data_IF_550717247440
#
_entry.id   IF_550717247440
#
_cell.length_a   1.000
_cell.length_b   1.000
_cell.length_c   1.000
_cell.angle_alpha   90.00
_cell.angle_beta   90.00
_cell.angle_gamma   90.00
#
_symmetry.space_group_name_H-M   'P 1'
#
loop_
_entity.id
_entity.type
_entity.pdbx_description
1 polymer ?
#
# COMPACT_ATOMS: atom_id res chain seq x y z
N UNK A 1 8.73 -4.33 21.40
CA UNK A 1 8.54 -4.95 23.08
C UNK A 1 9.45 -6.26 22.42
N UNK A 2 10.13 -6.89 23.75
CA UNK A 2 10.88 -8.26 23.69
C UNK A 2 9.66 -8.99 24.64
N UNK A 3 9.32 -10.16 23.99
CA UNK A 3 8.36 -11.45 24.53
C UNK A 3 9.53 -11.87 25.24
N UNK A 4 9.31 -11.93 26.81
CA UNK A 4 10.46 -12.29 27.83
C UNK A 4 11.01 -13.53 27.81
N UNK A 5 9.36 -14.99 27.17
CA UNK A 5 9.99 -16.05 27.09
C UNK A 5 10.48 -16.46 25.85
N UNK A 6 10.67 -16.11 24.46
CA UNK A 6 11.04 -16.40 23.59
C UNK A 6 12.67 -15.68 23.50
N UNK A 7 12.48 -14.48 24.17
CA UNK A 7 13.65 -13.09 23.42
C UNK A 7 13.46 -12.58 21.85
N UNK A 8 12.30 -12.70 21.35
CA UNK A 8 12.06 -12.55 20.22
C UNK A 8 11.59 -11.16 20.49
N UNK A 9 12.33 -9.81 19.45
CA UNK A 9 11.59 -8.35 19.38
C UNK A 9 10.33 -8.32 18.51
N UNK A 10 9.52 -7.77 19.25
CA UNK A 10 7.77 -7.71 17.98
C UNK A 10 7.30 -6.23 18.09
N UNK A 11 7.45 -6.13 16.78
CA UNK A 11 6.42 -4.64 16.67
C UNK A 11 4.77 -4.51 17.00
N UNK A 12 4.76 -4.21 18.09
CA UNK A 12 2.86 -3.99 18.81
C UNK A 12 2.18 -2.30 18.65
N UNK A 13 1.13 -2.98 17.94
CA UNK A 13 -0.06 -1.73 17.48
C UNK A 13 -0.99 -2.13 18.58
N UNK A 14 -0.49 -1.34 19.24
CA UNK A 14 -2.32 -0.81 20.26
C UNK A 14 -3.52 -0.33 19.68
N UNK A 15 -4.30 -0.71 19.43
CA UNK A 15 -5.50 0.04 18.68
C UNK A 15 -6.51 -0.17 19.69
N UNK A 16 -7.37 1.59 20.12
CA UNK A 16 -8.33 1.52 20.76
C UNK A 16 -9.10 0.50 19.70
N UNK A 17 -10.44 -0.30 20.75
CA UNK A 17 -11.13 -0.82 20.23
C UNK A 17 -12.61 0.20 21.00
N UNK A 18 -13.59 1.10 20.23
CA UNK A 18 -15.04 1.29 20.39
C UNK A 18 -15.78 0.39 20.83
N UNK A 19 -17.08 0.92 21.42
CA UNK A 19 -18.17 -0.01 21.64
C UNK A 19 -18.79 -0.58 20.24
N UNK A 20 -17.97 0.14 19.27
CA UNK A 20 -18.78 0.24 17.75
C UNK A 20 -18.73 -0.97 17.21
N UNK A 21 -19.82 -1.77 16.75
CA UNK A 21 -19.92 -3.01 16.29
C UNK A 21 -19.09 -3.15 15.27
N UNK A 22 -19.31 -1.69 14.23
CA UNK A 22 -18.86 -2.37 12.88
C UNK A 22 -17.10 -2.20 12.81
N UNK A 23 -16.80 -1.23 13.74
CA UNK A 23 -15.26 -0.88 13.60
C UNK A 23 -14.85 -2.53 14.27
N UNK A 24 -15.53 -3.00 15.03
CA UNK A 24 -15.27 -4.27 15.97
C UNK A 24 -14.94 -5.80 14.90
N UNK A 25 -16.44 -5.64 13.68
CA UNK A 25 -15.98 -6.32 12.80
C UNK A 25 -15.04 -6.55 12.02
N UNK A 26 -14.83 -5.31 11.51
CA UNK A 26 -13.03 -5.31 10.94
C UNK A 26 -12.06 -5.24 11.24
N UNK A 27 -11.81 -5.09 12.81
CA UNK A 27 -10.69 -4.95 13.18
C UNK A 27 -10.61 -7.10 13.80
N UNK A 28 -11.79 -7.77 14.07
CA UNK A 28 -11.81 -9.14 13.61
C UNK A 28 -11.39 -9.53 12.74
N UNK A 29 -12.03 -9.21 11.27
CA UNK A 29 -11.39 -9.48 9.56
C UNK A 29 -10.30 -9.01 9.25
N UNK A 30 -9.72 -8.19 9.94
CA UNK A 30 -7.99 -7.94 9.63
C UNK A 30 -7.61 -8.85 10.52
N UNK A 31 -7.66 -8.80 11.69
CA UNK A 31 -6.95 -9.98 12.51
C UNK A 31 -6.89 -10.92 12.06
N UNK A 32 -8.47 -12.08 11.50
CA UNK A 32 -8.76 -13.28 10.71
C UNK A 32 -7.79 -13.48 9.22
N UNK A 33 -7.68 -12.29 8.65
CA UNK A 33 -6.29 -12.62 7.72
C UNK A 33 -5.33 -12.26 8.03
N UNK A 34 -4.59 -11.73 9.17
CA UNK A 34 -3.24 -11.72 9.87
C UNK A 34 -3.04 -13.05 9.77
N UNK A 35 -4.10 -13.72 10.91
CA UNK A 35 -3.77 -15.42 11.54
C UNK A 35 -3.90 -16.41 9.98
N UNK A 36 -4.72 -16.00 8.97
CA UNK A 36 -4.35 -17.07 8.00
C UNK A 36 -3.21 -16.80 6.92
N UNK A 37 -2.79 -15.28 6.72
CA UNK A 37 -1.28 -15.04 5.64
C UNK A 37 -0.31 -15.10 6.97
N UNK A 38 -0.06 -16.24 7.74
CA UNK A 38 1.19 -16.50 8.69
C UNK A 38 2.06 -16.56 8.24
N UNK A 39 1.65 -18.19 7.39
CA UNK A 39 2.94 -18.52 6.34
C UNK A 39 3.37 -18.21 5.09
N UNK A 40 2.58 -17.22 4.90
CA UNK A 40 2.72 -16.42 3.40
C UNK A 40 4.19 -15.21 3.62
N UNK A 41 5.65 -15.73 3.01
CA UNK A 41 7.00 -14.73 3.27
C UNK A 41 7.06 -13.60 2.86
N UNK A 42 5.77 -13.31 2.38
CA UNK A 42 5.51 -12.10 1.30
C UNK A 42 4.59 -11.54 2.73
N UNK A 43 4.16 -11.81 3.25
CA UNK A 43 3.10 -10.85 5.04
C UNK A 43 4.49 -10.59 5.83
N UNK A 44 3.85 -9.55 6.92
CA UNK A 44 4.56 -9.46 7.84
C UNK A 44 4.14 -10.91 8.84
N UNK A 45 4.84 -10.92 9.73
CA UNK A 45 4.84 -12.73 10.32
C UNK A 45 3.89 -11.87 11.65
N UNK A 46 2.55 -12.52 11.93
CA UNK A 46 1.51 -12.37 12.95
C UNK A 46 1.53 -13.28 13.97
N UNK A 47 2.17 -12.75 15.13
CA UNK A 47 2.32 -13.79 15.94
C UNK A 47 1.26 -13.69 17.20
N UNK A 48 0.45 -12.81 16.77
CA UNK A 48 -0.75 -12.98 18.12
C UNK A 48 -1.33 -11.37 18.25
N UNK A 49 -3.03 -11.39 18.58
CA UNK A 49 -3.58 -10.31 19.58
C UNK A 49 -3.93 -10.78 20.73
N UNK A 50 -4.09 -9.57 22.08
CA UNK A 50 -4.37 -9.74 23.23
C UNK A 50 -5.32 -8.86 23.30
N UNK A 51 -6.70 -9.07 24.16
CA UNK A 51 -7.66 -7.99 24.62
C UNK A 51 -7.35 -8.20 25.60
N UNK A 52 -7.61 -6.52 26.43
CA UNK A 52 -7.60 -6.06 27.46
C UNK A 52 -8.68 -4.96 27.57
N UNK A 53 -9.47 -5.67 28.72
CA UNK A 53 -10.79 -4.56 28.56
C UNK A 53 -10.49 -3.11 29.66
N UNK A 54 -9.63 -2.63 29.83
CA UNK A 54 -9.63 -0.95 30.14
C UNK A 54 -10.05 -0.25 29.28
N UNK A 55 -11.09 0.62 29.48
CA UNK A 55 -12.13 1.40 29.51
C UNK A 55 -11.15 2.62 29.07
N UNK A 56 -10.28 2.99 27.89
CA UNK A 56 -9.62 3.91 27.83
C UNK A 56 -10.50 5.08 26.75
N UNK A 57 -10.88 6.18 27.63
CA UNK A 57 -11.80 7.25 26.65
C UNK A 57 -10.39 7.77 25.64
N UNK A 58 -10.65 7.58 24.54
CA UNK A 58 -9.74 7.99 23.76
C UNK A 58 -11.01 8.32 22.66
N UNK A 59 -11.06 10.19 22.60
CA UNK A 59 -11.35 10.36 21.79
C UNK A 59 -10.91 10.92 20.54
N UNK A 60 -9.87 9.74 19.50
CA UNK A 60 -9.71 10.22 18.28
C UNK A 60 -10.48 9.82 17.49
N UNK A 61 -10.54 10.54 17.10
CA UNK A 61 -12.10 11.07 16.14
C UNK A 61 -10.55 11.33 14.96
N UNK A 62 -11.28 9.90 13.76
CA UNK A 62 -10.54 9.45 12.86
C UNK A 62 -11.02 10.70 11.76
N UNK A 63 -10.63 11.97 11.97
CA UNK A 63 -10.40 13.13 10.66
C UNK A 63 -9.95 12.25 9.81
N UNK A 64 -11.18 12.63 8.34
CA UNK A 64 -10.79 11.71 6.98
C UNK A 64 -9.79 12.57 6.29
N UNK A 65 -8.43 12.76 7.42
CA UNK A 65 -7.47 13.84 6.89
C UNK A 65 -6.53 13.27 6.50
N UNK A 66 -6.44 13.41 5.17
CA UNK A 66 -4.81 13.41 4.46
C UNK A 66 -4.31 12.77 3.78
N UNK A 67 -4.84 11.11 3.45
CA UNK A 67 -4.90 10.25 3.02
C UNK A 67 -4.66 10.45 1.22
N UNK A 68 -3.25 10.47 0.79
CA UNK A 68 -3.44 9.98 -0.60
C UNK A 68 -3.74 9.20 -1.19
N UNK A 69 -4.35 9.54 -2.68
CA UNK A 69 -5.43 8.62 -3.27
C UNK A 69 -4.60 7.62 -4.00
N UNK A 70 -4.25 6.46 -3.35
CA UNK A 70 -4.01 5.14 -3.97
C UNK A 70 -5.29 4.46 -4.75
N UNK A 71 -6.67 4.85 -4.23
CA UNK A 71 -7.30 4.33 -4.64
C UNK A 71 -7.90 4.02 -6.36
N UNK A 72 -8.21 3.60 -6.78
CA UNK A 72 -9.01 3.32 -8.12
C UNK A 72 -9.62 3.87 -8.66
N UNK A 73 -10.15 4.35 -10.04
CA UNK A 73 -11.06 5.08 -10.40
C UNK A 73 -12.62 4.81 -10.36
N UNK A 74 -12.65 3.77 -10.24
CA UNK A 74 -13.83 2.52 -10.06
C UNK A 74 -14.24 2.71 -8.67
N UNK A 75 -13.54 2.80 -7.59
CA UNK A 75 -13.75 3.28 -6.15
C UNK A 75 -14.35 4.73 -5.84
N UNK A 76 -14.07 5.42 -6.39
CA UNK A 76 -14.20 7.27 -6.42
C UNK A 76 -15.34 7.84 -7.34
N UNK A 77 -15.64 6.96 -7.94
CA UNK A 77 -16.88 7.05 -9.13
C UNK A 77 -18.07 6.69 -8.08
N UNK A 78 -19.04 7.77 -7.74
CA UNK A 78 -20.30 7.49 -7.14
C UNK A 78 -21.01 6.83 -8.03
N UNK A 79 -21.19 6.62 -9.46
CA UNK A 79 -21.85 5.91 -9.72
C UNK A 79 -21.58 4.60 -10.48
N UNK A 80 -20.35 4.03 -9.63
CA UNK A 80 -19.78 2.68 -9.48
C UNK A 80 -21.09 2.10 -8.89
N UNK A 81 -20.41 1.03 -9.30
CA UNK A 81 -21.17 -0.50 -8.36
C UNK A 81 -20.25 -1.01 -7.11
N UNK A 82 -20.28 -0.30 -5.73
CA UNK A 82 -19.32 -1.00 -5.05
C UNK A 82 -19.53 -2.83 -4.80
N UNK A 83 -20.48 -3.43 -5.39
CA UNK A 83 -20.33 -4.49 -5.47
C UNK A 83 -19.39 -5.29 -6.77
N UNK A 84 -18.38 -4.26 -7.49
CA UNK A 84 -18.10 -5.46 -8.40
C UNK A 84 -16.55 -4.40 -8.72
N UNK A 85 -15.95 -3.79 -7.73
CA UNK A 85 -15.17 -3.82 -7.30
C UNK A 85 -14.09 -4.68 -6.82
N UNK A 86 -13.23 -5.80 -7.69
CA UNK A 86 -12.41 -6.95 -7.34
C UNK A 86 -10.91 -6.78 -7.22
N UNK A 87 -9.72 -7.18 -7.04
CA UNK A 87 -8.54 -7.44 -6.88
C UNK A 87 -7.78 -5.99 -7.06
N UNK A 88 -8.60 -5.97 -8.28
CA UNK A 88 -8.01 -5.23 -9.53
C UNK A 88 -8.17 -3.62 -8.79
N UNK A 89 -8.89 -3.42 -8.51
CA UNK A 89 -8.49 -2.37 -7.77
C UNK A 89 -7.18 -2.02 -6.97
N UNK A 90 -6.69 -2.81 -6.14
CA UNK A 90 -5.20 -2.94 -5.46
C UNK A 90 -3.99 -2.96 -6.52
N UNK A 91 -4.23 -3.36 -7.76
CA UNK A 91 -3.40 -3.19 -8.90
C UNK A 91 -3.27 -1.72 -9.25
N UNK A 92 -4.12 -1.31 -9.11
CA UNK A 92 -3.81 0.80 -9.75
C UNK A 92 -3.38 0.66 -8.14
N UNK A 93 -3.53 0.82 -6.95
CA UNK A 93 -2.48 1.23 -6.28
C UNK A 93 -1.38 0.70 -5.97
N UNK A 94 -1.00 -0.19 -6.28
CA UNK A 94 0.32 -0.90 -6.84
C UNK A 94 1.04 0.04 -7.78
N UNK A 95 0.39 0.17 -9.00
CA UNK A 95 0.88 1.26 -10.32
C UNK A 95 0.69 2.50 -9.59
N UNK A 96 0.24 3.03 -8.93
CA UNK A 96 0.87 4.81 -8.44
C UNK A 96 1.44 4.49 -7.39
N UNK A 97 2.05 3.31 -6.50
CA UNK A 97 3.18 3.10 -5.51
C UNK A 97 4.02 3.09 -6.14
N UNK A 98 4.28 2.30 -7.15
CA UNK A 98 5.50 2.18 -7.96
C UNK A 98 6.01 3.21 -8.95
N UNK A 99 5.21 3.61 -9.35
CA UNK A 99 5.32 5.13 -9.91
C UNK A 99 6.16 6.88 -9.24
N UNK A 100 5.55 6.59 -7.89
CA UNK A 100 5.93 7.64 -7.13
C UNK A 100 7.18 6.89 -6.56
N UNK A 101 7.14 5.96 -6.01
CA UNK A 101 8.30 5.20 -5.63
C UNK A 101 10.17 5.60 -7.00
N UNK A 102 9.14 5.40 -8.10
CA UNK A 102 10.54 5.47 -9.15
C UNK A 102 10.67 7.19 -9.72
N UNK A 103 9.55 8.09 -9.29
CA UNK A 103 9.87 9.57 -9.56
C UNK A 103 10.39 10.40 -8.14
N UNK A 104 9.77 9.78 -7.20
CA UNK A 104 9.99 10.23 -5.77
C UNK A 104 9.09 11.45 -5.62
N UNK A 105 8.37 11.64 -6.47
CA UNK A 105 6.83 12.50 -6.21
C UNK A 105 5.77 11.81 -6.73
N UNK A 106 4.80 12.08 -5.76
CA UNK A 106 3.16 11.31 -6.01
C UNK A 106 2.95 11.97 -6.66
N UNK A 107 2.05 11.05 -8.44
CA UNK A 107 1.59 12.15 -9.57
C UNK A 107 0.88 12.52 -9.52
N UNK A 108 -0.17 12.85 -8.44
CA UNK A 108 -1.21 14.00 -8.38
C UNK A 108 -0.98 14.79 -7.79
N UNK A 109 -1.60 16.29 -7.90
CA UNK A 109 -1.60 17.33 -7.24
C UNK A 109 -2.33 17.14 -5.82
N UNK A 110 -1.88 17.95 -4.89
CA UNK A 110 -2.76 18.48 -3.75
C UNK A 110 -4.24 18.66 -4.15
N UNK A 111 -5.35 18.16 -3.76
CA UNK A 111 -6.83 18.64 -4.30
C UNK A 111 -7.34 18.90 -2.84
N UNK A 112 -8.08 20.28 -2.89
CA UNK A 112 -8.66 20.99 -1.99
C UNK A 112 -10.30 20.32 -1.76
N UNK A 113 -10.40 19.62 -2.75
CA UNK A 113 -11.88 19.35 -2.96
C UNK A 113 -12.09 17.84 -3.20
N UNK A 114 -13.14 17.09 -3.17
CA UNK A 114 -13.74 15.87 -3.56
C UNK A 114 -13.77 15.67 -5.17
N UNK A 115 -14.24 17.15 -6.09
CA UNK A 115 -14.38 16.99 -7.49
C UNK A 115 -13.41 17.26 -8.30
N UNK A 116 -12.29 17.88 -7.03
CA UNK A 116 -10.72 17.84 -8.05
C UNK A 116 -10.35 16.78 -8.04
N UNK A 117 -10.37 15.69 -7.08
CA UNK A 117 -9.81 14.17 -6.91
C UNK A 117 -10.52 13.14 -8.05
N UNK A 118 -11.71 13.77 -7.92
CA UNK A 118 -12.82 12.57 -9.25
C UNK A 118 -12.12 12.96 -10.77
N UNK A 119 -12.17 14.32 -10.76
CA UNK A 119 -11.33 14.87 -12.37
C UNK A 119 -9.89 14.47 -12.62
N UNK A 120 -9.09 14.39 -11.51
CA UNK A 120 -7.88 14.13 -11.61
C UNK A 120 -7.46 12.50 -11.87
N UNK A 121 -8.66 12.05 -11.03
CA UNK A 121 -8.27 10.35 -11.10
C UNK A 121 -8.99 9.59 -11.99
N UNK A 122 -10.48 10.14 -11.92
CA UNK A 122 -11.70 9.73 -13.16
C UNK A 122 -11.71 10.22 -14.34
N UNK A 123 -11.50 11.41 -14.63
CA UNK A 123 -11.87 11.97 -15.92
C UNK A 123 -10.47 12.24 -16.66
N UNK A 124 -9.30 13.19 -15.90
CA UNK A 124 -8.12 13.34 -16.63
C UNK A 124 -7.03 11.70 -16.89
N UNK A 125 -6.13 12.04 -18.09
CA UNK A 125 -5.37 10.70 -18.30
C UNK A 125 -4.86 10.06 -17.47
N UNK A 126 -5.00 8.41 -17.11
CA UNK A 126 -3.69 7.86 -15.98
C UNK A 126 -2.33 8.73 -15.88
N UNK A 127 -1.89 8.65 -14.58
CA UNK A 127 -0.31 9.24 -15.04
C UNK A 127 0.78 8.27 -15.39
N UNK A 128 1.83 8.79 -16.02
CA UNK A 128 2.59 7.63 -16.64
C UNK A 128 4.28 7.99 -16.10
N UNK A 129 4.85 7.24 -16.13
CA UNK A 129 6.47 7.40 -15.99
C UNK A 129 6.72 8.10 -17.00
N UNK A 130 8.12 9.37 -16.91
CA UNK A 130 8.58 10.05 -17.88
C UNK A 130 8.92 8.98 -18.73
N UNK A 131 9.22 9.28 -20.79
CA UNK A 131 9.60 8.18 -21.24
C UNK A 131 11.05 8.28 -21.09
N UNK A 132 10.91 7.16 -21.99
CA UNK A 132 12.73 6.75 -21.63
C UNK A 132 13.47 7.04 -20.39
N UNK A 133 13.37 7.25 -18.98
CA UNK A 133 13.88 6.91 -18.30
C UNK A 133 14.13 6.16 -17.48
N UNK A 134 12.80 5.14 -18.12
CA UNK A 134 13.05 3.30 -17.19
C UNK A 134 13.12 2.43 -18.44
N UNK A 135 13.59 0.83 -17.48
CA UNK A 135 13.24 -0.11 -18.55
C UNK A 135 11.47 -0.38 -19.65
N UNK A 136 11.74 -0.49 -20.77
CA UNK A 136 10.00 -0.61 -21.24
C UNK A 136 9.49 -1.58 -20.57
N UNK A 137 9.92 -2.57 -20.25
CA UNK A 137 9.07 -3.49 -18.98
C UNK A 137 8.66 -3.15 -18.06
N UNK A 138 8.98 -2.02 -17.29
CA UNK A 138 8.72 -0.92 -16.69
C UNK A 138 7.84 -0.47 -16.91
N UNK A 139 7.79 0.40 -17.84
CA UNK A 139 6.74 1.60 -18.22
C UNK A 139 5.59 0.87 -17.91
N UNK A 140 6.00 -0.38 -19.44
CA UNK A 140 4.25 -0.93 -19.70
C UNK A 140 4.16 -1.60 -18.34
N UNK A 141 4.57 -1.98 -17.42
CA UNK A 141 3.94 -2.78 -16.42
C UNK A 141 3.40 -1.68 -15.41
N UNK A 142 3.65 -0.35 -15.68
CA UNK A 142 3.30 0.78 -14.78
C UNK A 142 2.33 0.77 -15.52
N UNK A 143 1.93 1.27 -16.63
CA UNK A 143 0.77 1.63 -18.04
C UNK A 143 -0.21 0.20 -17.60
N UNK A 144 0.15 -0.83 -18.01
CA UNK A 144 -1.07 -1.97 -17.52
C UNK A 144 -1.76 -2.17 -15.87
N UNK A 145 -1.15 -1.72 -14.74
CA UNK A 145 -1.92 -1.06 -13.85
C UNK A 145 -2.57 -0.04 -13.67
N UNK A 146 -2.14 0.79 -13.90
CA UNK A 146 -3.12 2.50 -14.43
C UNK A 146 -3.81 2.30 -15.92
N UNK A 147 -4.74 1.46 -15.98
CA UNK A 147 -5.70 0.90 -16.63
C UNK A 147 -6.96 1.54 -16.31
N UNK A 148 -7.29 2.88 -16.48
CA UNK A 148 -8.78 3.62 -16.29
C UNK A 148 -10.43 2.23 -15.85
N UNK A 149 -9.86 1.72 -17.72
CA UNK A 149 -11.27 0.61 -17.68
C UNK A 149 -10.27 -0.80 -16.24
N UNK A 150 -10.93 -0.95 -15.58
CA UNK A 150 -10.69 -2.20 -14.71
C UNK A 150 -10.89 -3.48 -15.00
N UNK A 151 -11.71 -3.58 -16.22
CA UNK A 151 -12.23 -4.79 -16.82
C UNK A 151 -10.55 -5.17 -17.75
N UNK A 152 -10.09 -3.99 -18.39
CA UNK A 152 -8.37 -4.18 -18.95
C UNK A 152 -7.77 -4.54 -17.92
N UNK A 153 -7.65 -3.95 -16.79
CA UNK A 153 -6.86 -4.01 -15.50
C UNK A 153 -5.78 -5.39 -15.69
N UNK A 154 -5.03 -6.06 -15.50
CA UNK A 154 -4.75 -7.26 -15.22
C UNK A 154 -5.06 -7.61 -13.85
N UNK A 155 -5.40 -8.83 -13.89
CA UNK A 155 -5.30 -9.43 -12.40
C UNK A 155 -3.75 -9.99 -12.05
N UNK A 156 -3.71 -11.01 -11.01
CA UNK A 156 -2.69 -10.53 -10.16
C UNK A 156 -1.38 -12.05 -11.25
N UNK A 157 -2.65 -13.12 -11.49
CA UNK A 157 -2.14 -14.33 -12.52
C UNK A 157 -1.34 -13.94 -13.37
N UNK A 158 -2.27 -12.66 -14.10
CA UNK A 158 -1.17 -12.36 -15.30
C UNK A 158 -0.77 -11.11 -14.81
N UNK A 159 -0.31 -10.10 -14.10
CA UNK A 159 0.95 -9.21 -13.74
C UNK A 159 2.18 -10.03 -13.56
N UNK A 160 1.78 -11.52 -13.01
CA UNK A 160 3.19 -12.64 -12.69
C UNK A 160 3.28 -12.92 -13.62
N UNK A 161 3.13 -13.05 -14.99
CA UNK A 161 3.49 -13.68 -16.31
C UNK A 161 4.03 -12.92 -16.93
N UNK A 162 4.07 -11.25 -16.35
CA UNK A 162 4.22 -10.31 -17.18
C UNK A 162 5.90 -10.19 -16.87
N UNK A 163 6.86 -9.76 -18.53
CA UNK A 163 8.23 -9.53 -18.95
C UNK A 163 8.70 -9.03 -17.16
N UNK A 164 8.15 -7.75 -17.27
CA UNK A 164 9.07 -7.04 -15.83
C UNK A 164 9.30 -7.90 -14.77
N UNK A 165 7.87 -8.79 -14.01
CA UNK A 165 8.23 -9.41 -12.93
C UNK A 165 8.96 -10.74 -13.02
N UNK A 166 8.92 -11.76 -14.03
CA UNK A 166 9.25 -12.72 -14.92
C UNK A 166 11.51 -12.43 -14.61
N UNK A 167 11.65 -11.59 -15.41
CA UNK A 167 12.87 -11.05 -15.26
C UNK A 167 13.52 -10.36 -13.77
N UNK A 168 12.46 -10.10 -13.40
CA UNK A 168 13.19 -9.66 -11.29
C UNK A 168 13.28 -10.87 -10.95
N UNK A 169 12.08 -11.75 -11.42
CA UNK A 169 11.70 -13.11 -10.72
C UNK A 169 13.46 -14.11 -10.33
N UNK A 170 14.06 -13.93 -11.74
CA UNK A 170 15.75 -14.66 -11.98
C UNK A 170 16.30 -13.91 -11.66
N UNK A 171 16.38 -12.62 -11.44
CA UNK A 171 17.66 -11.65 -11.37
C UNK A 171 17.95 -11.67 -9.55
N UNK A 172 19.32 -11.70 -9.77
CA UNK A 172 19.50 -12.03 -8.14
C UNK A 172 19.73 -10.54 -8.13
N UNK A 173 19.12 -9.91 -7.08
CA UNK A 173 19.16 -8.35 -6.55
C UNK A 173 19.55 -8.38 -5.03
N UNK A 174 20.68 -7.90 -4.09
CA UNK A 174 20.98 -7.94 -2.79
C UNK A 174 19.73 -6.57 -2.50
N UNK A 175 18.71 -6.73 -1.92
CA UNK A 175 17.89 -5.99 -1.59
C UNK A 175 18.11 -5.30 -0.10
N UNK A 176 18.96 -6.12 0.24
CA UNK A 176 19.54 -6.30 2.30
C UNK A 176 20.59 -5.28 1.75
N UNK A 177 21.56 -5.20 1.45
CA UNK A 177 22.56 -4.48 0.82
C UNK A 177 22.65 -3.56 0.67
N UNK A 178 21.55 -3.30 -0.28
CA UNK A 178 21.07 -1.87 -0.49
C UNK A 178 20.49 -1.05 0.35
N UNK A 179 19.52 -1.53 1.32
CA UNK A 179 18.63 -1.16 2.24
C UNK A 179 19.87 -0.68 3.42
N UNK A 180 20.52 -1.43 4.24
CA UNK A 180 21.66 -1.49 4.70
C UNK A 180 22.68 -0.25 4.50
N UNK A 181 22.93 0.04 3.34
CA UNK A 181 23.60 1.44 3.19
C UNK A 181 22.93 2.62 3.30
N UNK A 182 21.39 2.95 2.68
CA UNK A 182 20.52 3.66 2.68
C UNK A 182 20.46 4.17 4.25
N UNK A 183 19.69 2.89 4.96
CA UNK A 183 19.62 3.11 6.97
C UNK A 183 20.92 3.52 6.95
N UNK A 184 22.01 3.54 7.05
CA UNK A 184 23.28 4.05 7.32
C UNK A 184 23.85 5.33 7.00
N UNK A 185 22.92 5.90 5.85
CA UNK A 185 23.39 7.06 5.41
C UNK A 185 22.35 8.47 6.26
N UNK A 186 21.70 7.51 6.69
CA UNK A 186 20.83 8.60 7.57
C UNK A 186 21.24 8.89 9.05
N UNK A 187 21.83 7.67 9.71
CA UNK A 187 22.33 8.10 10.63
C UNK A 187 24.02 9.03 10.66
N UNK A 188 24.65 8.74 9.70
CA UNK A 188 26.02 9.73 9.43
C UNK A 188 25.68 11.01 8.82
N UNK A 189 24.53 11.56 8.66
CA UNK A 189 23.76 12.86 8.36
C UNK A 189 23.41 13.62 9.53
N UNK A 190 23.09 12.65 10.85
CA UNK A 190 22.40 13.26 11.70
C UNK A 190 23.88 13.43 12.88
N UNK A 191 24.97 12.89 12.68
CA UNK A 191 26.36 12.63 13.15
C UNK A 191 26.80 14.21 12.32
N UNK A 192 26.84 14.28 11.49
CA UNK A 192 27.37 15.52 11.29
C UNK A 192 26.84 17.21 11.20
N UNK A 193 25.50 16.71 12.03
CA UNK A 193 24.70 18.24 12.12
C UNK A 193 25.23 18.24 13.53
N UNK A 194 25.58 17.73 14.42
CA UNK A 194 25.82 18.02 15.55
C UNK A 194 27.18 18.35 15.76
#
# INVERSE_FOLDING_TARGET
MKHIPSGTIMAVKRIAATVNTQEQKRLLMDLDISMRSSDCPYTVQFYGALFSGRRFDSVAKTIDAGCKPYMAPERIDPSGNPSQYDIRSDVWSLGISLLELATLKFPYNTWGTPFEQLKQVVKDDPPRLPPNQFSPDFEDFISQCLQKDYTARPNYTQLLQHPFICTHQERTTDVSQFVSEIIDLKDKEKERTV
#
